data_IF_242903039448
#
_entry.id   IF_242903039448
#
_cell.length_a   1.000
_cell.length_b   1.000
_cell.length_c   1.000
_cell.angle_alpha   90.00
_cell.angle_beta   90.00
_cell.angle_gamma   90.00
#
_symmetry.space_group_name_H-M   'P 1'
#
loop_
_entity.id
_entity.type
_entity.pdbx_description
1 polymer ?
#
# COMPACT_ATOMS: atom_id res chain seq x y z
N UNK A 1 -13.54 -21.52 -28.00
CA UNK A 1 -13.03 -21.64 -26.67
C UNK A 1 -11.98 -21.62 -27.12
N UNK A 2 -10.44 -20.65 -27.09
CA UNK A 2 -9.11 -20.76 -26.91
C UNK A 2 -8.39 -22.35 -25.73
N UNK A 3 -7.88 -22.63 -26.69
CA UNK A 3 -7.04 -23.92 -25.85
C UNK A 3 -5.85 -23.82 -25.06
N UNK A 4 -5.57 -24.56 -24.03
CA UNK A 4 -4.66 -24.81 -23.14
C UNK A 4 -3.41 -24.46 -24.03
N UNK A 5 -2.48 -23.58 -23.58
CA UNK A 5 -0.60 -23.50 -24.01
C UNK A 5 -0.36 -22.28 -23.95
N UNK A 6 -0.87 -21.51 -24.48
CA UNK A 6 0.55 -19.91 -24.41
C UNK A 6 -0.10 -19.14 -23.85
N UNK A 7 0.30 -18.90 -22.49
CA UNK A 7 1.08 -17.98 -21.68
C UNK A 7 1.89 -17.33 -22.81
N UNK A 8 1.28 -16.20 -23.39
CA UNK A 8 1.91 -15.26 -24.02
C UNK A 8 2.86 -14.60 -23.61
N UNK A 9 4.47 -14.17 -23.84
CA UNK A 9 5.60 -14.02 -22.97
C UNK A 9 4.82 -12.20 -22.23
N UNK A 10 3.81 -12.04 -22.72
CA UNK A 10 3.75 -10.53 -22.45
C UNK A 10 2.60 -10.62 -20.72
N UNK A 11 2.11 -11.56 -21.47
CA UNK A 11 1.18 -12.08 -19.90
C UNK A 11 2.34 -12.33 -18.87
N UNK A 12 3.22 -12.64 -18.88
CA UNK A 12 4.24 -13.22 -17.46
C UNK A 12 4.61 -11.87 -17.57
N UNK A 13 5.23 -10.74 -17.80
CA UNK A 13 5.54 -9.66 -17.50
C UNK A 13 4.75 -8.36 -17.35
N UNK A 14 3.37 -8.94 -17.44
CA UNK A 14 2.50 -7.64 -16.57
C UNK A 14 2.07 -8.69 -15.41
N UNK A 15 2.46 -9.21 -14.64
CA UNK A 15 2.48 -10.24 -13.23
C UNK A 15 3.53 -9.66 -12.61
N UNK A 16 4.81 -9.48 -13.10
CA UNK A 16 6.17 -9.24 -12.16
C UNK A 16 5.85 -7.46 -12.06
N UNK A 17 5.09 -6.63 -12.56
CA UNK A 17 4.92 -5.65 -12.32
C UNK A 17 3.48 -5.24 -11.50
N UNK A 18 2.95 -6.50 -10.85
CA UNK A 18 1.99 -6.39 -10.00
C UNK A 18 2.60 -6.70 -8.52
N UNK A 19 4.25 -6.76 -8.80
CA UNK A 19 5.18 -6.74 -7.51
C UNK A 19 4.53 -5.19 -6.45
N UNK A 20 4.11 -5.05 -6.18
CA UNK A 20 4.10 -4.01 -5.04
C UNK A 20 4.76 -3.27 -5.11
N UNK A 21 4.11 -1.88 -5.52
CA UNK A 21 5.00 -0.97 -5.53
C UNK A 21 5.26 -0.23 -3.85
N UNK A 22 5.38 -1.03 -3.26
CA UNK A 22 6.22 -0.65 -1.39
C UNK A 22 6.77 0.48 -1.74
N UNK A 23 6.54 1.29 -1.37
CA UNK A 23 7.72 2.60 -1.17
C UNK A 23 7.46 3.83 -0.21
N UNK A 24 8.30 4.39 0.28
CA UNK A 24 8.27 5.35 1.29
C UNK A 24 7.51 6.65 0.47
N UNK A 25 6.46 6.60 1.29
CA UNK A 25 5.53 7.78 0.60
C UNK A 25 5.60 9.20 1.77
N UNK A 26 5.19 10.20 1.55
CA UNK A 26 5.48 11.46 1.59
C UNK A 26 4.55 11.93 3.18
N UNK A 27 3.46 10.47 3.48
CA UNK A 27 3.54 10.85 4.47
C UNK A 27 3.86 10.55 6.07
N UNK A 28 3.25 11.31 7.03
CA UNK A 28 4.21 11.20 7.99
C UNK A 28 3.43 10.55 9.24
N UNK A 29 3.73 9.54 9.70
CA UNK A 29 2.90 8.88 11.15
C UNK A 29 2.86 10.12 12.19
N UNK A 30 1.63 10.08 12.36
CA UNK A 30 1.18 11.10 13.79
C UNK A 30 2.23 10.64 14.97
N UNK A 31 1.82 9.41 15.35
CA UNK A 31 2.14 8.99 17.05
C UNK A 31 3.50 8.61 16.92
N UNK A 32 4.55 8.72 15.78
CA UNK A 32 6.35 8.46 15.90
C UNK A 32 6.80 9.71 14.70
N UNK A 33 6.17 10.38 13.80
CA UNK A 33 6.97 11.50 13.37
C UNK A 33 7.59 11.03 12.17
N UNK A 34 7.49 9.66 11.87
CA UNK A 34 8.25 9.17 11.02
C UNK A 34 7.74 8.75 9.42
N UNK A 35 8.18 8.99 8.57
CA UNK A 35 7.75 8.78 7.17
C UNK A 35 6.94 7.42 6.92
N UNK A 36 5.89 6.78 6.37
CA UNK A 36 5.52 5.85 6.18
C UNK A 36 5.71 4.59 5.14
N UNK A 37 5.62 3.28 5.04
CA UNK A 37 6.13 3.22 4.04
C UNK A 37 4.43 2.61 3.21
N UNK A 38 4.06 2.54 2.15
CA UNK A 38 2.56 2.63 1.45
C UNK A 38 2.13 1.05 1.91
N UNK A 39 2.39 0.00 1.98
CA UNK A 39 2.51 -0.66 2.58
C UNK A 39 2.06 -1.33 4.07
N UNK A 40 2.64 -0.19 4.39
CA UNK A 40 2.19 0.19 5.56
C UNK A 40 0.88 1.23 6.55
N UNK A 41 1.07 2.28 5.38
CA UNK A 41 -0.32 3.40 5.40
C UNK A 41 -1.39 3.17 5.84
N UNK A 42 -1.42 3.52 7.23
CA UNK A 42 -3.24 3.27 7.55
C UNK A 42 -3.67 4.71 7.68
N UNK A 43 -4.38 5.47 6.84
CA UNK A 43 -5.50 6.57 7.11
C UNK A 43 -6.74 6.01 7.92
N UNK A 44 -6.66 7.27 8.69
CA UNK A 44 -8.01 7.20 9.67
C UNK A 44 -8.36 8.58 9.61
N UNK A 45 -9.57 8.59 9.36
CA UNK A 45 -10.35 9.81 9.41
C UNK A 45 -10.76 10.15 10.75
N UNK A 46 -10.58 11.62 11.48
CA UNK A 46 -10.70 12.13 12.44
C UNK A 46 -12.08 13.24 12.25
N UNK A 47 -12.77 13.10 13.36
CA UNK A 47 -13.97 13.89 12.87
C UNK A 47 -13.42 15.26 13.49
N UNK A 48 -13.50 16.55 12.99
CA UNK A 48 -13.36 17.88 13.43
C UNK A 48 -11.84 18.38 12.53
N UNK A 49 -11.04 17.31 12.34
CA UNK A 49 -9.52 17.54 11.96
C UNK A 49 -9.39 17.02 10.57
N UNK A 50 -9.91 15.68 10.01
CA UNK A 50 -9.39 15.49 9.01
C UNK A 50 -9.18 14.32 8.91
N UNK A 51 -7.95 13.73 7.70
CA UNK A 51 -7.68 13.20 7.34
C UNK A 51 -5.88 12.71 8.26
N UNK A 52 -5.78 11.79 9.29
CA UNK A 52 -4.31 11.51 9.43
C UNK A 52 -4.38 9.90 9.40
N UNK A 53 -2.16 9.78 9.29
CA UNK A 53 -1.97 8.64 8.35
C UNK A 53 -1.49 8.58 9.84
N UNK A 54 -1.26 7.37 9.88
CA UNK A 54 -0.06 6.21 10.83
C UNK A 54 -0.09 5.05 10.43
N UNK A 55 0.95 4.56 10.85
CA UNK A 55 1.89 3.12 10.56
C UNK A 55 0.58 1.96 10.97
N UNK A 56 0.27 1.02 10.35
CA UNK A 56 -0.56 -0.04 10.94
C UNK A 56 -0.44 -0.47 12.35
N UNK A 57 0.61 -0.66 12.59
CA UNK A 57 1.52 -1.30 14.26
C UNK A 57 0.81 -0.35 15.11
N UNK A 58 0.93 1.23 14.72
CA UNK A 58 0.57 2.44 15.74
C UNK A 58 -0.74 2.88 16.08
N UNK A 59 -1.68 2.15 14.84
CA UNK A 59 -2.98 2.20 14.78
C UNK A 59 -3.53 1.05 15.49
N UNK A 60 -3.06 -0.06 15.69
CA UNK A 60 -3.71 -1.25 16.15
C UNK A 60 -3.87 -1.61 17.82
N UNK A 61 -2.89 -0.18 18.23
CA UNK A 61 -3.33 0.01 20.33
C UNK A 61 -5.02 0.30 20.33
N UNK A 62 -5.86 -0.68 19.90
CA UNK A 62 -7.52 -0.58 20.63
C UNK A 62 -8.24 -1.59 20.17
#
# INVERSE_FOLDING_TARGET
MPKKGELSKTARASLANREQVNHLTARVCEQCGERIMLAELQPVKVVGTGMKYYHKNHFQTA
#
